data_IF_423257417601
#
_entry.id   IF_423257417601
#
_cell.length_a   1.000
_cell.length_b   1.000
_cell.length_c   1.000
_cell.angle_alpha   90.00
_cell.angle_beta   90.00
_cell.angle_gamma   90.00
#
_symmetry.space_group_name_H-M   'P 1'
#
loop_
_entity.id
_entity.type
_entity.pdbx_description
1 polymer ?
#
# COMPACT_ATOMS: atom_id res chain seq x y z
N UNK A 1 30.37 30.55 14.69
CA UNK A 1 29.28 29.86 15.84
C UNK A 1 30.52 29.64 16.59
N UNK A 2 30.80 30.16 17.93
CA UNK A 2 31.38 29.88 19.60
C UNK A 2 31.19 28.45 19.52
N UNK A 3 31.93 28.03 20.45
CA UNK A 3 31.25 26.90 21.15
C UNK A 3 29.72 27.01 22.17
N UNK A 4 30.43 28.37 23.19
CA UNK A 4 29.37 28.80 24.29
C UNK A 4 28.07 29.17 23.81
N UNK A 5 27.90 29.60 22.46
CA UNK A 5 26.81 30.30 21.45
C UNK A 5 25.90 29.04 20.99
N UNK A 6 26.21 27.66 20.43
CA UNK A 6 26.10 26.55 20.21
C UNK A 6 25.62 25.84 21.52
N UNK A 7 26.20 25.89 22.10
CA UNK A 7 25.69 25.37 23.94
C UNK A 7 24.44 26.19 24.06
N UNK A 8 24.36 27.72 24.16
CA UNK A 8 22.89 28.43 24.22
C UNK A 8 21.50 28.18 23.66
N UNK A 9 22.47 27.71 22.03
CA UNK A 9 20.91 27.69 21.64
C UNK A 9 20.37 25.98 21.18
N UNK A 10 21.61 25.30 21.49
CA UNK A 10 20.95 23.86 21.86
C UNK A 10 20.41 23.56 23.17
N UNK A 11 20.36 24.31 24.24
CA UNK A 11 19.93 24.52 25.87
C UNK A 11 18.45 25.04 25.51
N UNK A 12 18.14 26.15 24.66
CA UNK A 12 16.95 26.74 24.23
C UNK A 12 16.13 25.82 23.23
N UNK A 13 16.93 25.09 22.28
CA UNK A 13 16.19 24.34 21.64
C UNK A 13 15.37 23.11 22.51
N UNK A 14 16.57 22.21 23.20
CA UNK A 14 15.80 21.43 24.65
C UNK A 14 14.91 21.82 25.21
N UNK A 15 15.00 22.77 25.81
CA UNK A 15 13.74 23.57 27.17
C UNK A 15 12.58 23.75 26.41
N UNK A 16 12.78 24.38 25.21
CA UNK A 16 11.18 24.34 24.25
C UNK A 16 10.42 23.58 24.00
N UNK A 17 11.59 22.00 23.55
CA UNK A 17 10.79 20.82 22.82
C UNK A 17 10.48 19.66 24.09
N UNK A 18 11.24 20.10 24.98
CA UNK A 18 10.84 18.86 26.41
C UNK A 18 9.28 18.80 26.84
N UNK A 19 8.54 20.26 27.11
CA UNK A 19 7.40 20.43 27.46
C UNK A 19 6.18 19.43 26.42
N UNK A 20 6.60 19.61 25.30
CA UNK A 20 5.69 19.33 24.15
C UNK A 20 5.89 17.59 24.13
N UNK A 21 7.20 17.07 24.39
CA UNK A 21 6.97 15.48 24.40
C UNK A 21 6.37 14.99 25.77
N UNK A 22 5.72 15.87 26.75
CA UNK A 22 4.96 15.39 28.14
C UNK A 22 3.43 15.90 27.39
N UNK A 23 3.00 16.39 26.65
CA UNK A 23 1.82 16.97 26.20
C UNK A 23 1.08 15.73 24.91
N UNK A 24 2.75 15.51 24.11
CA UNK A 24 2.71 14.70 22.73
C UNK A 24 2.39 13.12 23.18
N UNK A 25 1.68 13.22 24.19
CA UNK A 25 0.92 11.58 23.49
C UNK A 25 -0.35 11.00 22.97
N UNK A 26 -0.03 9.83 22.07
CA UNK A 26 -0.94 9.55 21.69
C UNK A 26 -1.08 9.29 19.88
N UNK A 27 0.10 9.79 19.25
CA UNK A 27 1.13 9.13 18.20
C UNK A 27 0.72 8.13 17.77
N UNK A 28 0.41 7.56 16.61
CA UNK A 28 0.26 6.17 16.13
C UNK A 28 1.77 5.29 15.92
N UNK A 29 2.88 6.36 15.54
CA UNK A 29 4.17 6.17 15.64
C UNK A 29 5.18 6.92 16.19
N UNK A 30 5.99 6.50 16.70
CA UNK A 30 7.12 6.99 17.44
C UNK A 30 8.94 6.97 17.21
N UNK A 31 9.51 7.99 16.65
CA UNK A 31 10.58 8.17 16.86
C UNK A 31 11.67 7.63 18.09
N UNK A 32 12.72 7.33 17.94
CA UNK A 32 13.99 6.86 18.69
C UNK A 32 13.91 8.52 19.91
N UNK A 33 13.87 9.25 19.93
CA UNK A 33 14.04 10.41 20.83
C UNK A 33 12.91 10.34 21.53
N UNK A 34 11.62 10.31 20.70
CA UNK A 34 10.48 10.32 21.54
C UNK A 34 10.03 8.92 22.46
N UNK A 35 11.08 7.38 22.21
CA UNK A 35 10.92 6.62 22.82
C UNK A 35 11.67 6.70 24.10
N UNK A 36 13.06 7.16 23.61
CA UNK A 36 14.07 7.05 24.80
C UNK A 36 13.80 8.31 26.28
N UNK A 37 13.28 9.41 25.67
CA UNK A 37 12.32 10.57 26.43
C UNK A 37 11.59 9.81 27.33
N UNK A 38 10.45 8.74 26.96
CA UNK A 38 9.35 7.84 27.66
C UNK A 38 9.91 7.09 28.37
N UNK A 39 11.12 6.61 27.97
CA UNK A 39 11.64 5.44 28.82
C UNK A 39 12.65 6.14 30.32
N UNK A 40 13.21 7.01 29.53
CA UNK A 40 14.04 8.04 30.89
C UNK A 40 12.41 8.45 32.06
N UNK A 41 11.38 8.61 31.40
CA UNK A 41 10.56 9.40 32.43
C UNK A 41 9.61 8.30 33.30
N UNK A 42 9.81 7.13 32.63
CA UNK A 42 9.35 5.93 33.31
C UNK A 42 9.97 5.18 34.47
N UNK A 43 11.13 5.05 33.98
CA UNK A 43 12.50 4.22 34.76
C UNK A 43 13.26 5.61 35.37
N UNK A 44 13.36 6.45 35.20
CA UNK A 44 13.83 7.38 35.74
C UNK A 44 15.91 7.39 35.59
N UNK A 45 15.54 6.75 34.16
CA UNK A 45 17.58 6.31 33.99
C UNK A 45 17.92 6.66 32.18
N UNK A 46 18.56 7.56 31.80
CA UNK A 46 19.15 8.01 30.37
C UNK A 46 19.33 6.95 29.80
N UNK A 47 18.35 6.72 28.84
CA UNK A 47 19.11 5.16 27.99
C UNK A 47 20.39 6.15 26.83
N UNK A 48 21.25 5.26 26.68
CA UNK A 48 22.61 5.34 26.12
C UNK A 48 21.74 6.00 24.79
N UNK A 49 21.59 5.61 23.91
CA UNK A 49 21.21 5.98 22.61
C UNK A 49 19.94 7.46 22.74
N UNK A 50 19.62 7.82 24.08
CA UNK A 50 18.88 8.87 23.92
C UNK A 50 19.65 10.12 23.34
N UNK A 51 21.22 10.37 24.07
CA UNK A 51 21.91 11.22 23.94
C UNK A 51 22.63 11.09 22.34
N UNK A 52 22.67 9.76 21.60
CA UNK A 52 22.75 10.44 20.33
C UNK A 52 21.66 10.79 19.61
N UNK A 53 20.21 10.33 19.90
CA UNK A 53 19.16 10.94 19.03
C UNK A 53 19.13 12.06 19.45
N UNK A 54 18.66 12.75 20.53
CA UNK A 54 19.31 14.07 21.12
C UNK A 54 20.07 14.87 20.27
N UNK A 55 21.13 14.41 19.77
CA UNK A 55 21.87 15.42 19.61
C UNK A 55 22.01 15.05 17.87
N UNK A 56 21.35 14.69 17.46
CA UNK A 56 20.83 14.71 15.96
C UNK A 56 19.69 15.37 15.79
N UNK A 57 18.85 15.27 16.50
CA UNK A 57 17.87 16.54 16.48
C UNK A 57 18.55 17.85 16.79
N UNK A 58 19.36 18.02 17.51
CA UNK A 58 20.18 19.74 17.52
C UNK A 58 21.19 20.13 16.32
N UNK A 59 21.90 18.97 15.62
CA UNK A 59 22.54 18.86 14.64
C UNK A 59 21.38 19.34 13.56
N UNK A 60 20.35 18.68 13.50
CA UNK A 60 19.44 18.57 12.61
C UNK A 60 18.56 20.28 12.44
N UNK A 61 18.37 20.42 13.49
CA UNK A 61 18.23 21.83 13.80
C UNK A 61 19.48 23.30 13.38
N UNK A 62 20.34 22.89 13.71
CA UNK A 62 21.24 23.84 13.32
C UNK A 62 22.07 23.82 11.99
N UNK A 63 21.38 22.76 10.94
CA UNK A 63 21.94 22.40 9.57
C UNK A 63 20.29 23.12 9.02
N UNK A 64 19.45 22.79 9.04
CA UNK A 64 18.34 23.77 8.45
C UNK A 64 17.45 24.73 9.02
N UNK A 65 17.81 25.03 10.35
CA UNK A 65 18.09 26.31 10.58
C UNK A 65 15.86 27.09 10.57
N UNK A 66 15.94 27.77 9.64
CA UNK A 66 14.78 27.95 9.57
C UNK A 66 13.91 27.35 8.61
N UNK A 67 14.59 26.44 8.10
CA UNK A 67 13.73 25.06 7.10
C UNK A 67 12.85 24.20 8.20
N UNK A 68 13.60 24.01 9.15
CA UNK A 68 13.18 22.85 10.10
C UNK A 68 12.03 22.14 10.17
N UNK A 69 10.90 23.17 9.88
CA UNK A 69 9.65 22.96 9.62
C UNK A 69 8.60 22.37 8.29
N UNK A 70 9.68 22.40 7.21
CA UNK A 70 9.63 22.03 5.92
C UNK A 70 9.28 20.37 6.30
N UNK A 71 9.79 19.78 7.41
CA UNK A 71 8.94 18.04 7.74
C UNK A 71 8.09 18.49 7.82
N UNK A 72 7.47 19.34 8.52
CA UNK A 72 5.84 19.43 8.57
C UNK A 72 4.83 19.78 7.50
N UNK A 73 5.65 20.61 6.47
CA UNK A 73 4.90 20.83 5.52
C UNK A 73 4.71 19.41 5.10
N UNK A 74 5.88 18.90 4.46
CA UNK A 74 6.01 17.96 3.43
C UNK A 74 4.54 16.85 4.05
N UNK A 75 4.66 16.29 5.65
CA UNK A 75 3.66 15.61 6.11
C UNK A 75 2.00 15.89 5.94
N UNK A 76 2.07 17.47 5.59
CA UNK A 76 0.84 17.97 5.29
C UNK A 76 0.57 18.04 3.99
N UNK A 77 1.61 17.68 2.96
CA UNK A 77 1.42 17.64 1.63
C UNK A 77 1.04 16.07 1.20
N UNK A 78 1.31 15.19 2.27
CA UNK A 78 1.28 13.61 2.47
C UNK A 78 -0.15 13.47 2.69
N UNK A 79 -1.25 14.61 3.53
CA UNK A 79 -2.51 15.03 3.53
C UNK A 79 -3.33 14.62 2.76
N UNK A 80 -2.71 15.29 1.02
CA UNK A 80 -3.65 14.82 0.21
C UNK A 80 -3.96 13.62 -0.69
N UNK A 81 -2.48 12.72 -0.10
CA UNK A 81 -2.14 11.20 -0.19
C UNK A 81 -3.21 10.58 0.02
N UNK A 82 -3.54 10.84 1.57
CA UNK A 82 -4.21 9.86 2.97
C UNK A 82 -5.85 10.34 2.18
N UNK A 83 -6.34 11.72 1.71
CA UNK A 83 -7.76 11.82 1.64
C UNK A 83 -7.99 11.06 -0.01
N UNK A 84 -7.38 11.12 -0.74
CA UNK A 84 -7.31 10.51 -1.99
C UNK A 84 -7.44 8.96 -1.76
N UNK A 85 -6.81 8.47 -0.41
CA UNK A 85 -7.30 6.72 -0.07
C UNK A 85 -8.56 6.82 0.58
N UNK A 86 -9.34 7.41 1.17
CA UNK A 86 -10.04 7.78 2.06
C UNK A 86 -11.43 7.15 1.56
N UNK A 87 -12.09 6.06 0.60
CA UNK A 87 -13.22 6.06 0.46
C UNK A 87 -14.20 6.41 1.79
N UNK A 88 -15.18 6.72 1.86
CA UNK A 88 -16.51 6.10 2.73
C UNK A 88 -16.43 4.97 3.31
N UNK A 89 -15.63 4.80 4.27
CA UNK A 89 -15.61 3.61 5.24
C UNK A 89 -16.88 3.27 5.73
N UNK A 90 -17.99 3.90 5.72
CA UNK A 90 -19.52 3.90 6.11
C UNK A 90 -19.96 2.56 6.15
N UNK A 91 -19.86 1.60 5.25
CA UNK A 91 -20.17 0.32 4.54
C UNK A 91 -19.05 -0.87 4.96
N UNK A 92 -17.78 -0.72 5.31
CA UNK A 92 -17.09 -1.12 5.55
C UNK A 92 -16.94 -1.96 7.28
N UNK A 93 -17.80 -2.99 7.85
CA UNK A 93 -18.46 -3.77 8.67
C UNK A 93 -17.16 -4.06 9.64
N UNK A 94 -15.87 -4.16 9.03
CA UNK A 94 -14.50 -4.37 10.12
C UNK A 94 -13.32 -3.78 9.16
N UNK A 95 -13.14 -2.63 9.63
CA UNK A 95 -11.38 -2.53 10.19
C UNK A 95 -11.08 -1.24 11.10
N UNK A 96 -11.49 -1.35 12.65
CA UNK A 96 -11.29 -0.86 13.76
C UNK A 96 -9.92 -0.16 13.64
N UNK A 97 -8.83 -0.65 12.95
CA UNK A 97 -7.07 -0.65 12.76
C UNK A 97 -7.88 0.68 12.03
N UNK A 98 -8.09 0.68 10.71
CA UNK A 98 -7.87 1.98 10.14
C UNK A 98 -8.53 2.75 10.26
N UNK A 99 -9.49 2.48 10.84
CA UNK A 99 -10.30 3.84 10.95
C UNK A 99 -9.75 4.92 12.62
N UNK A 100 -9.23 3.93 13.69
CA UNK A 100 -8.25 3.96 14.37
C UNK A 100 -7.58 5.22 13.96
N UNK A 101 -6.09 4.86 13.35
CA UNK A 101 -5.67 5.20 12.47
C UNK A 101 -6.03 6.56 11.79
N UNK A 102 -6.72 6.72 11.08
CA UNK A 102 -7.53 7.82 10.73
C UNK A 102 -8.00 8.88 11.05
N UNK A 103 -8.47 8.22 12.37
CA UNK A 103 -9.21 9.51 13.19
C UNK A 103 -7.70 10.03 13.89
N UNK A 104 -6.77 8.70 14.62
CA UNK A 104 -5.15 9.36 14.76
C UNK A 104 -4.62 10.55 14.10
N UNK A 105 -4.41 10.33 12.64
CA UNK A 105 -4.48 11.14 11.32
C UNK A 105 -4.78 12.61 11.96
N UNK A 106 -6.27 12.16 11.48
CA UNK A 106 -7.37 13.73 11.55
C UNK A 106 -6.97 14.51 13.26
N UNK A 107 -6.73 13.58 13.63
CA UNK A 107 -6.69 14.60 15.37
C UNK A 107 -4.90 14.90 15.23
N UNK A 108 -3.96 14.46 15.04
CA UNK A 108 -2.50 14.55 15.13
C UNK A 108 -2.22 15.23 14.09
N UNK A 109 -2.34 15.13 13.37
CA UNK A 109 -1.25 16.13 11.45
C UNK A 109 -2.47 16.61 11.20
N UNK A 110 -4.20 17.04 11.51
CA UNK A 110 -4.53 17.97 10.51
C UNK A 110 -5.18 18.49 11.62
N UNK A 111 -5.58 18.31 12.92
CA UNK A 111 -6.60 19.39 14.10
C UNK A 111 -5.36 19.61 14.91
N UNK A 112 -4.40 18.95 15.07
CA UNK A 112 -3.75 19.30 16.35
C UNK A 112 -4.46 19.20 18.03
N UNK A 113 -4.64 17.54 17.87
CA UNK A 113 -5.02 17.65 19.05
C UNK A 113 -3.81 17.88 20.56
N UNK A 114 -3.07 18.30 20.36
CA UNK A 114 -1.62 18.66 21.31
C UNK A 114 -2.03 20.08 21.90
N UNK A 115 -2.29 20.96 20.82
CA UNK A 115 -2.71 22.74 21.10
C UNK A 115 -3.70 22.59 22.16
N UNK A 116 -4.90 21.48 21.94
CA UNK A 116 -6.56 21.97 22.06
C UNK A 116 -6.37 21.14 24.18
N UNK A 117 -5.23 20.19 23.97
CA UNK A 117 -4.98 19.68 25.78
C UNK A 117 -4.13 21.28 26.21
N UNK A 118 -3.38 21.79 25.13
CA UNK A 118 -2.70 22.89 25.90
C UNK A 118 -3.53 24.19 26.76
N UNK A 119 -4.25 24.39 25.82
CA UNK A 119 -5.41 25.12 26.29
C UNK A 119 -5.91 25.12 26.97
N UNK A 120 -6.59 23.90 27.16
CA UNK A 120 -6.85 23.29 28.64
C UNK A 120 -6.13 23.36 29.63
N UNK A 121 -4.53 23.24 29.54
CA UNK A 121 -3.63 22.90 30.65
C UNK A 121 -3.71 24.60 30.94
N UNK A 122 -3.03 25.70 30.31
CA UNK A 122 -3.05 27.14 30.30
C UNK A 122 -4.13 27.56 31.38
N UNK A 123 -5.49 27.28 30.85
CA UNK A 123 -6.34 27.56 31.43
C UNK A 123 -6.50 27.04 32.98
N UNK A 124 -6.34 25.67 33.09
CA UNK A 124 -6.12 25.10 34.62
C UNK A 124 -5.49 25.99 35.64
N UNK A 125 -3.92 26.39 34.90
CA UNK A 125 -2.88 26.83 35.46
C UNK A 125 -3.25 28.62 35.73
N UNK A 126 -4.19 29.15 35.13
CA UNK A 126 -4.71 30.32 35.83
C UNK A 126 -3.09 31.70 34.22
N UNK A 127 -3.12 30.90 33.22
CA UNK A 127 -2.90 31.65 32.14
C UNK A 127 -3.05 31.90 31.19
N UNK A 128 -2.66 32.71 30.76
CA UNK A 128 -3.43 32.96 28.95
C UNK A 128 -2.83 32.41 27.92
N UNK A 129 -3.98 32.08 27.39
CA UNK A 129 -4.06 30.52 26.40
C UNK A 129 -2.90 30.82 25.06
N UNK A 130 -2.67 29.84 24.97
CA UNK A 130 -1.16 29.29 24.07
C UNK A 130 -1.19 30.36 22.72
N UNK A 131 -0.53 31.20 22.34
CA UNK A 131 -0.41 31.92 20.90
C UNK A 131 -0.91 30.76 19.81
N UNK A 132 -1.18 31.20 18.95
CA UNK A 132 -1.72 30.64 17.41
C UNK A 132 -0.25 30.05 16.84
N UNK A 133 0.89 30.86 16.91
CA UNK A 133 2.16 30.12 16.63
C UNK A 133 2.57 28.73 17.52
N UNK A 134 1.52 28.65 18.87
CA UNK A 134 2.06 27.38 19.16
C UNK A 134 1.38 26.06 18.85
N UNK A 135 0.69 26.02 17.77
CA UNK A 135 -0.22 25.18 16.54
C UNK A 135 1.31 24.22 15.99
N UNK A 136 0.67 23.53 16.43
CA UNK A 136 1.77 21.73 15.88
C UNK A 136 3.40 22.14 16.32
N UNK A 137 3.50 23.06 17.07
CA UNK A 137 4.64 23.15 17.62
C UNK A 137 5.72 21.77 17.97
N UNK A 138 5.46 21.08 17.96
CA UNK A 138 6.30 19.57 18.18
C UNK A 138 6.65 19.19 16.70
N UNK A 139 5.86 19.33 15.82
CA UNK A 139 5.63 18.79 14.21
C UNK A 139 6.38 19.51 13.17
N UNK A 140 6.64 20.90 13.63
CA UNK A 140 7.26 22.04 12.96
C UNK A 140 8.75 22.14 13.30
N UNK A 141 9.61 20.92 14.66
CA UNK A 141 10.39 21.47 15.06
C UNK A 141 10.92 20.07 15.04
N UNK A 142 10.22 19.26 14.29
CA UNK A 142 10.83 17.39 14.37
C UNK A 142 10.59 16.90 13.36
N UNK A 143 11.23 17.08 12.55
CA UNK A 143 11.10 16.52 11.02
C UNK A 143 11.26 15.06 10.67
N UNK A 144 12.06 14.39 11.88
CA UNK A 144 11.93 13.04 11.85
C UNK A 144 10.92 12.49 12.32
N UNK A 145 10.35 12.58 12.99
CA UNK A 145 8.85 12.27 13.57
C UNK A 145 8.05 13.07 12.43
N UNK A 146 8.05 13.50 12.07
CA UNK A 146 6.97 14.04 10.79
C UNK A 146 7.64 12.99 9.60
N UNK A 147 8.38 12.32 9.29
CA UNK A 147 9.00 11.89 7.90
C UNK A 147 8.51 9.80 8.83
N UNK A 148 8.31 9.59 9.91
CA UNK A 148 8.12 8.08 10.40
C UNK A 148 6.63 8.41 10.52
N UNK A 149 5.66 9.13 10.94
CA UNK A 149 4.49 9.86 11.19
C UNK A 149 3.89 9.22 9.08
N UNK A 150 4.46 10.21 8.49
CA UNK A 150 4.12 9.91 6.71
C UNK A 150 4.49 8.78 6.55
N UNK A 151 5.51 7.98 7.07
CA UNK A 151 6.05 6.56 6.32
C UNK A 151 4.58 5.49 6.85
N UNK A 152 4.65 5.82 8.56
CA UNK A 152 4.01 4.58 8.88
C UNK A 152 2.31 4.69 8.53
N UNK A 153 1.78 5.97 8.27
CA UNK A 153 0.67 6.03 7.73
C UNK A 153 0.38 5.34 6.48
N UNK A 154 1.28 5.72 5.15
CA UNK A 154 1.18 5.25 3.99
C UNK A 154 1.28 3.89 3.94
N UNK A 155 2.58 3.41 4.68
CA UNK A 155 2.31 1.57 5.12
C UNK A 155 0.55 0.72 5.54
N UNK A 156 0.08 1.49 6.66
CA UNK A 156 -0.58 0.93 6.69
C UNK A 156 -2.12 0.84 6.51
N UNK A 157 -2.16 2.00 5.41
CA UNK A 157 -2.93 2.48 4.27
C UNK A 157 -2.73 1.28 3.70
N UNK A 158 -1.38 1.08 3.01
CA UNK A 158 -1.28 0.15 1.80
C UNK A 158 -1.74 -1.13 2.65
N UNK A 159 -1.83 -1.54 3.66
CA UNK A 159 -1.64 -3.22 4.30
C UNK A 159 -3.44 -3.36 4.29
N UNK A 160 -3.90 -1.91 4.64
CA UNK A 160 -5.61 -1.76 4.53
C UNK A 160 -6.28 -2.53 3.40
N UNK A 161 -5.86 -1.34 2.44
CA UNK A 161 -6.34 -1.79 1.07
C UNK A 161 -5.65 -2.82 0.42
N UNK A 162 -4.50 -3.33 0.29
CA UNK A 162 -4.43 -4.87 0.19
C UNK A 162 -5.10 -5.94 1.02
N UNK A 163 -5.29 -5.75 2.38
CA UNK A 163 -6.32 -6.65 2.97
C UNK A 163 -8.06 -6.32 2.49
N UNK A 164 -8.29 -5.15 2.04
CA UNK A 164 -9.52 -5.46 1.49
C UNK A 164 -9.44 -5.69 -0.28
N UNK A 165 -8.74 -5.64 -0.90
CA UNK A 165 -8.92 -5.99 -2.06
C UNK A 165 -8.63 -7.37 -2.32
N UNK A 166 -7.95 -8.33 -1.33
CA UNK A 166 -7.87 -9.84 -1.16
C UNK A 166 -9.05 -10.15 -0.35
N UNK A 167 -9.93 -9.64 0.44
CA UNK A 167 -10.96 -10.11 0.87
C UNK A 167 -12.03 -10.25 -0.33
N UNK A 168 -12.60 -9.25 -1.13
CA UNK A 168 -12.89 -9.54 -2.41
C UNK A 168 -12.79 -10.31 -3.40
N UNK A 169 -11.30 -10.05 -3.85
CA UNK A 169 -10.66 -10.28 -4.63
C UNK A 169 -10.85 -9.21 -5.81
N UNK A 170 -11.17 -8.54 -5.92
CA UNK A 170 -11.23 -6.78 -6.58
C UNK A 170 -9.91 -6.23 -7.43
N UNK A 171 -9.08 -7.34 -6.93
CA UNK A 171 -8.14 -6.82 -8.03
C UNK A 171 -7.47 -8.19 -9.06
N UNK A 172 -7.41 -9.33 -8.15
CA UNK A 172 -6.98 -10.68 -8.67
C UNK A 172 -8.07 -11.37 -9.63
N UNK A 173 -9.00 -11.15 -9.57
CA UNK A 173 -9.96 -11.60 -10.83
C UNK A 173 -10.51 -10.41 -11.77
N UNK A 174 -10.72 -9.10 -11.54
CA UNK A 174 -10.60 -7.72 -13.03
C UNK A 174 -8.76 -8.25 -13.21
N UNK A 175 -7.95 -8.54 -12.96
CA UNK A 175 -6.64 -8.88 -13.58
C UNK A 175 -6.32 -9.63 -14.45
N UNK A 176 -7.49 -10.83 -14.42
CA UNK A 176 -7.56 -12.05 -15.20
C UNK A 176 -8.42 -11.56 -17.10
N UNK A 177 -9.47 -10.85 -16.22
CA UNK A 177 -10.20 -9.80 -17.58
C UNK A 177 -9.87 -9.20 -17.96
N UNK A 178 -8.50 -8.54 -17.58
CA UNK A 178 -7.91 -7.40 -18.23
C UNK A 178 -7.21 -7.83 -19.09
N UNK A 179 -6.07 -9.08 -18.41
CA UNK A 179 -5.15 -9.78 -19.68
C UNK A 179 -5.91 -10.65 -20.56
N UNK A 180 -7.32 -11.23 -20.39
CA UNK A 180 -8.07 -12.18 -21.53
C UNK A 180 -8.27 -10.99 -22.74
N UNK A 181 -8.93 -9.97 -22.05
CA UNK A 181 -9.52 -8.59 -23.08
C UNK A 181 -8.06 -8.29 -23.96
N UNK A 182 -6.93 -8.11 -23.36
CA UNK A 182 -5.93 -7.63 -24.08
C UNK A 182 -5.40 -8.30 -25.11
N UNK A 183 -5.41 -9.88 -25.17
CA UNK A 183 -4.86 -11.18 -25.73
C UNK A 183 -5.86 -11.43 -26.46
N UNK A 184 -7.18 -11.27 -26.71
CA UNK A 184 -8.09 -11.34 -27.48
C UNK A 184 -7.69 -11.04 -29.59
N UNK A 185 -8.09 -12.13 -29.91
CA UNK A 185 -8.05 -11.49 -31.39
C UNK A 185 -8.55 -9.73 -32.18
N UNK A 186 -9.02 -9.03 -31.52
CA UNK A 186 -9.90 -7.73 -31.95
C UNK A 186 -9.53 -7.01 -29.95
N UNK A 187 -8.36 -6.77 -29.47
CA UNK A 187 -8.38 -6.65 -28.23
C UNK A 187 -8.86 -4.99 -27.90
N UNK A 188 -9.13 -4.85 -26.42
CA UNK A 188 -9.69 -3.83 -26.31
C UNK A 188 -8.68 -2.35 -26.50
N UNK A 189 -9.01 -1.41 -27.15
CA UNK A 189 -8.27 -0.42 -26.92
C UNK A 189 -7.61 0.69 -25.98
N UNK A 190 -8.70 0.73 -25.08
CA UNK A 190 -8.37 1.25 -23.63
C UNK A 190 -6.66 0.36 -22.92
N UNK A 191 -6.61 1.20 -21.94
CA UNK A 191 -5.09 0.92 -21.30
C UNK A 191 -6.39 1.26 -20.08
N UNK A 192 -5.61 0.40 -18.88
CA UNK A 192 -6.27 0.30 -17.26
C UNK A 192 -4.76 0.89 -16.94
N UNK A 193 -4.84 1.94 -16.01
CA UNK A 193 -3.51 2.58 -15.49
C UNK A 193 -3.07 1.85 -14.18
N UNK A 194 -4.30 2.00 -13.40
CA UNK A 194 -4.29 0.94 -12.48
C UNK A 194 -4.11 -0.29 -12.07
N UNK A 195 -4.46 -1.04 -13.32
CA UNK A 195 -4.31 -2.56 -13.30
C UNK A 195 -2.87 -2.48 -13.85
N UNK A 196 -2.00 -1.61 -14.68
CA UNK A 196 -0.67 -1.64 -15.11
C UNK A 196 0.09 -1.50 -13.90
N UNK A 197 -0.03 -0.61 -13.47
CA UNK A 197 0.56 0.09 -11.91
C UNK A 197 0.77 -1.59 -11.18
N UNK A 198 -0.28 -1.74 -10.64
CA UNK A 198 -0.54 -2.94 -10.15
C UNK A 198 0.43 -4.45 -10.16
N UNK A 199 -0.03 -4.72 -11.75
CA UNK A 199 1.14 -5.61 -12.37
C UNK A 199 2.67 -5.32 -12.47
N UNK A 200 3.25 -4.38 -12.27
CA UNK A 200 4.43 -3.66 -12.53
C UNK A 200 4.87 -3.61 -10.71
N UNK A 201 3.85 -3.07 -10.21
CA UNK A 201 4.57 -3.22 -8.07
C UNK A 201 4.69 -4.66 -8.04
N UNK A 202 3.30 -5.89 -7.99
CA UNK A 202 3.32 -7.28 -8.06
C UNK A 202 4.26 -7.79 -8.55
N UNK A 203 4.45 -7.28 -9.84
CA UNK A 203 4.92 -8.32 -10.87
C UNK A 203 4.02 -9.11 -11.67
N UNK A 204 3.91 -10.06 -12.53
CA UNK A 204 3.22 -11.04 -13.34
C UNK A 204 3.41 -11.91 -12.80
N UNK A 205 4.47 -12.56 -12.22
CA UNK A 205 4.83 -13.34 -11.20
C UNK A 205 4.16 -13.82 -9.89
N UNK A 206 4.49 -12.45 -9.31
CA UNK A 206 3.21 -12.87 -7.97
C UNK A 206 1.92 -13.00 -8.30
N UNK A 207 1.57 -11.93 -8.78
CA UNK A 207 0.13 -11.13 -9.23
C UNK A 207 -0.23 -12.73 -9.93
N UNK A 208 -0.34 -12.97 -10.94
CA UNK A 208 -0.96 -14.43 -11.41
C UNK A 208 0.57 -16.35 -11.21
N UNK A 209 0.06 -16.34 -12.04
CA UNK A 209 0.73 -17.97 -11.51
C UNK A 209 1.60 -18.29 -12.70
N UNK A 210 3.25 -17.70 -12.30
CA UNK A 210 4.38 -17.77 -13.04
C UNK A 210 4.36 -16.58 -13.91
N UNK A 211 3.36 -16.23 -14.84
CA UNK A 211 2.89 -15.40 -15.97
C UNK A 211 2.05 -14.70 -16.13
N UNK A 212 1.83 -13.62 -16.61
CA UNK A 212 0.21 -13.63 -17.04
C UNK A 212 0.01 -14.41 -18.59
N UNK A 213 -1.57 -14.61 -18.30
CA UNK A 213 -2.35 -15.50 -19.14
C UNK A 213 -2.24 -14.51 -20.53
N UNK A 214 -2.08 -15.75 -21.67
CA UNK A 214 -1.82 -15.26 -23.01
C UNK A 214 -3.04 -15.67 -23.97
N UNK A 215 -3.63 -16.89 -23.00
CA UNK A 215 -5.34 -17.43 -23.70
C UNK A 215 -6.53 -17.52 -22.82
N UNK A 216 -7.77 -17.49 -23.59
CA UNK A 216 -8.61 -17.90 -22.45
C UNK A 216 -8.69 -19.00 -21.73
N UNK A 217 -8.09 -19.70 -21.93
CA UNK A 217 -7.92 -21.65 -21.35
C UNK A 217 -7.04 -21.27 -20.23
N UNK A 218 -5.52 -20.57 -20.58
CA UNK A 218 -4.64 -19.88 -19.35
C UNK A 218 -5.40 -19.26 -18.65
N UNK A 219 -5.87 -18.28 -18.88
CA UNK A 219 -7.10 -17.29 -17.70
C UNK A 219 -8.03 -18.25 -17.32
N UNK A 220 -8.71 -18.72 -17.43
CA UNK A 220 -9.56 -19.51 -16.75
C UNK A 220 -8.73 -20.57 -15.56
N UNK A 221 -7.87 -21.52 -16.80
CA UNK A 221 -6.72 -22.16 -15.41
C UNK A 221 -6.36 -21.26 -14.40
N UNK A 222 -6.22 -20.09 -15.07
CA UNK A 222 -5.38 -19.60 -13.82
C UNK A 222 -5.85 -19.18 -12.56
N UNK A 223 -7.49 -18.11 -13.05
CA UNK A 223 -8.86 -18.02 -12.18
C UNK A 223 -9.15 -19.19 -11.29
N UNK A 224 -9.08 -20.17 -11.44
CA UNK A 224 -9.26 -21.63 -10.47
C UNK A 224 -8.63 -21.76 -9.84
N UNK A 225 -7.19 -21.70 -9.88
CA UNK A 225 -6.11 -21.89 -9.05
C UNK A 225 -6.03 -21.00 -7.89
N UNK A 226 -6.65 -18.92 -8.40
CA UNK A 226 -6.20 -18.19 -7.46
C UNK A 226 -7.64 -18.28 -6.46
N UNK A 227 -8.70 -19.02 -7.10
CA UNK A 227 -9.90 -19.02 -6.12
C UNK A 227 -9.65 -20.47 -5.11
N UNK A 228 -7.96 -21.01 -5.45
CA UNK A 228 -7.92 -21.95 -4.15
C UNK A 228 -7.93 -23.58 -5.03
N UNK A 229 -8.48 -23.33 -5.88
CA UNK A 229 -9.08 -25.37 -6.37
C UNK A 229 -7.16 -25.55 -6.75
N UNK A 230 -7.23 -27.06 -6.70
CA UNK A 230 -5.64 -27.64 -6.46
C UNK A 230 -5.56 -28.06 -8.49
N UNK A 231 -4.18 -27.78 -8.48
CA UNK A 231 -3.25 -27.81 -9.37
C UNK A 231 -3.75 -29.20 -9.98
N UNK A 232 -3.87 -30.62 -8.77
CA UNK A 232 -4.22 -31.86 -9.32
C UNK A 232 -5.48 -31.95 -10.29
N UNK A 233 -6.08 -30.74 -10.52
CA UNK A 233 -7.58 -30.90 -11.02
C UNK A 233 -7.00 -30.68 -12.77
N UNK A 234 -6.14 -30.02 -12.35
CA UNK A 234 -5.81 -30.01 -14.62
C UNK A 234 -4.25 -31.14 -14.67
N UNK A 235 -4.16 -31.78 -13.89
CA UNK A 235 -3.30 -33.02 -14.54
C UNK A 235 -3.51 -34.29 -15.54
N UNK A 236 -2.50 -34.38 -16.32
CA UNK A 236 -3.23 -35.01 -17.52
C UNK A 236 -3.77 -36.81 -17.63
N UNK A 237 -3.36 -36.88 -15.90
CA UNK A 237 -3.57 -39.08 -15.77
C UNK A 237 -4.82 -38.68 -14.79
N UNK A 238 -5.45 -37.77 -14.76
CA UNK A 238 -6.92 -37.91 -13.53
C UNK A 238 -7.26 -39.04 -13.33
N UNK A 239 -7.40 -39.44 -12.78
CA UNK A 239 -8.55 -40.73 -12.25
C UNK A 239 -9.83 -39.56 -12.16
N UNK A 240 -10.55 -39.95 -13.27
CA UNK A 240 -12.18 -39.71 -12.77
C UNK A 240 -12.99 -40.10 -11.85
N UNK A 241 -13.40 -39.16 -10.92
CA UNK A 241 -13.88 -39.23 -9.52
C UNK A 241 -15.02 -40.11 -9.63
N UNK A 242 -15.74 -41.19 -8.77
CA UNK A 242 -17.06 -41.20 -9.11
C UNK A 242 -17.84 -39.42 -9.32
N UNK A 243 -18.98 -39.62 -10.14
CA UNK A 243 -19.84 -38.33 -10.63
C UNK A 243 -20.60 -38.01 -9.05
N UNK A 244 -20.21 -36.46 -8.78
CA UNK A 244 -20.71 -36.07 -7.64
C UNK A 244 -19.63 -35.49 -6.94
N UNK A 245 -18.39 -35.61 -6.86
CA UNK A 245 -17.29 -35.38 -6.02
C UNK A 245 -16.76 -33.76 -6.23
N UNK A 246 -16.96 -33.39 -5.11
CA UNK A 246 -16.68 -32.00 -5.40
C UNK A 246 -14.93 -31.75 -5.63
N UNK A 247 -14.57 -30.68 -6.84
CA UNK A 247 -13.10 -30.78 -6.82
C UNK A 247 -12.26 -30.11 -5.77
N UNK A 248 -11.26 -31.22 -5.45
CA UNK A 248 -10.25 -30.94 -4.61
C UNK A 248 -10.02 -29.39 -4.65
N UNK A 249 -9.82 -28.65 -3.57
CA UNK A 249 -9.70 -27.62 -2.69
C UNK A 249 -7.67 -27.69 -2.54
N UNK A 250 -7.04 -26.71 -2.89
CA UNK A 250 -5.46 -26.35 -2.46
C UNK A 250 -5.42 -26.31 -1.17
N UNK A 251 -4.69 -26.62 -0.15
CA UNK A 251 -4.22 -26.58 1.46
C UNK A 251 -3.64 -25.32 1.59
N UNK A 252 -3.15 -24.35 0.85
CA UNK A 252 -2.63 -23.53 0.56
C UNK A 252 -3.62 -22.31 0.33
N UNK A 253 -4.83 -22.20 0.20
CA UNK A 253 -6.08 -22.06 -0.15
C UNK A 253 -5.93 -20.87 -1.51
N UNK A 254 -6.84 -19.49 -1.22
CA UNK A 254 -6.86 -18.54 -2.40
C UNK A 254 -5.63 -17.85 -2.02
N UNK A 255 -5.48 -17.29 -3.32
CA UNK A 255 -4.04 -16.44 -3.05
C UNK A 255 -3.99 -14.99 -3.33
N UNK A 256 -3.74 -14.24 -3.18
CA UNK A 256 -3.86 -12.82 -2.74
C UNK A 256 -2.81 -12.30 -2.89
N UNK A 257 -2.72 -10.77 -3.03
CA UNK A 257 -1.52 -9.54 -2.97
C UNK A 257 -0.91 -9.88 -1.71
N UNK A 258 0.29 -9.74 -1.68
CA UNK A 258 1.04 -9.33 -0.78
C UNK A 258 2.02 -8.15 -0.75
N UNK A 259 2.43 -7.48 0.42
CA UNK A 259 3.47 -6.69 0.65
C UNK A 259 4.28 -6.48 0.04
N UNK A 260 4.79 -5.48 -0.97
CA UNK A 260 6.07 -5.53 -1.96
C UNK A 260 7.08 -4.99 -1.59
N UNK A 261 6.93 -3.70 -0.64
CA UNK A 261 8.02 -3.14 0.01
C UNK A 261 9.04 -3.55 0.85
N UNK A 262 10.48 -4.18 0.90
CA UNK A 262 11.16 -3.92 1.37
C UNK A 262 11.75 -2.98 2.44
N UNK A 263 11.11 -1.74 2.50
CA UNK A 263 11.51 -0.44 3.31
C UNK A 263 10.38 -0.99 4.58
N UNK A 264 9.13 -0.85 4.07
CA UNK A 264 7.73 -1.34 4.73
C UNK A 264 8.19 -2.03 5.87
N UNK A 265 9.06 -3.39 5.12
CA UNK A 265 9.71 -4.87 6.30
C UNK A 265 10.70 -4.42 7.53
N UNK A 266 11.23 -3.27 7.02
CA UNK A 266 12.88 -2.98 7.40
C UNK A 266 12.15 -1.60 8.52
N UNK A 267 11.72 -1.08 8.03
CA UNK A 267 11.25 0.77 9.43
C UNK A 267 10.34 0.24 10.09
N UNK A 268 9.14 -0.76 9.70
CA UNK A 268 7.73 -0.60 10.55
C UNK A 268 7.56 -1.44 11.53
N UNK A 269 8.87 -2.54 12.16
CA UNK A 269 8.46 -3.34 13.37
C UNK A 269 8.69 -2.50 14.86
N UNK A 270 9.93 -1.37 14.37
CA UNK A 270 10.05 -0.47 15.49
C UNK A 270 8.91 0.59 15.38
N UNK A 271 8.46 1.05 14.77
CA UNK A 271 7.62 2.44 15.05
C UNK A 271 6.54 2.05 15.85
N UNK A 272 6.08 0.92 15.99
CA UNK A 272 4.72 0.33 16.42
C UNK A 272 4.44 0.42 18.03
N UNK A 273 4.85 1.40 18.76
CA UNK A 273 4.33 1.39 20.21
C UNK A 273 5.24 0.56 21.16
N UNK A 274 5.42 1.12 22.66
CA UNK A 274 6.63 0.91 23.29
C UNK A 274 5.74 -0.68 23.98
N UNK A 275 7.03 -1.21 24.27
CA UNK A 275 6.76 -2.81 25.19
C UNK A 275 7.35 -3.70 23.69
N UNK A 276 7.78 -4.13 22.83
CA UNK A 276 8.11 -4.78 21.91
C UNK A 276 9.21 -4.26 21.75
N UNK A 277 10.70 -5.72 21.49
CA UNK A 277 12.11 -5.57 21.64
C UNK A 277 12.74 -4.62 20.17
N UNK A 278 13.72 -4.23 20.66
CA UNK A 278 14.77 -3.61 19.94
C UNK A 278 14.24 -3.82 18.08
N UNK A 279 14.66 -2.25 17.49
CA UNK A 279 14.56 -2.44 16.26
C UNK A 279 16.15 -3.48 15.52
N UNK A 280 15.83 -4.44 15.45
CA UNK A 280 16.74 -5.39 15.12
C UNK A 280 16.27 -5.90 13.23
N UNK A 281 17.28 -4.81 12.56
CA UNK A 281 17.48 -4.68 11.18
C UNK A 281 17.52 -6.80 10.71
N UNK A 282 16.81 -6.87 10.32
CA UNK A 282 17.05 -8.28 9.39
C UNK A 282 18.02 -8.09 8.19
N UNK A 283 18.68 -8.70 8.64
CA UNK A 283 20.15 -8.66 7.54
C UNK A 283 19.55 -9.48 6.09
N UNK A 284 18.37 -9.69 5.73
CA UNK A 284 17.72 -10.30 4.74
C UNK A 284 16.69 -9.42 3.68
N UNK A 285 16.47 -8.45 4.81
CA UNK A 285 15.52 -7.60 4.32
C UNK A 285 16.66 -6.03 3.87
N UNK A 286 17.25 -6.15 4.70
CA UNK A 286 18.86 -4.93 4.16
C UNK A 286 19.63 -5.78 2.40
N UNK A 287 19.83 -7.14 2.31
CA UNK A 287 19.90 -7.66 1.51
C UNK A 287 19.28 -7.16 0.18
N UNK A 288 17.45 -7.81 0.71
CA UNK A 288 16.52 -7.11 -0.02
C UNK A 288 16.44 -6.00 -0.90
N UNK A 289 16.85 -5.09 0.02
CA UNK A 289 16.72 -3.52 -0.19
C UNK A 289 17.91 -3.26 -1.72
N UNK A 290 19.27 -3.93 -1.12
CA UNK A 290 20.12 -3.59 -2.11
C UNK A 290 19.89 -4.32 -3.16
N UNK A 291 19.52 -5.38 -3.58
CA UNK A 291 18.94 -5.90 -4.65
C UNK A 291 17.92 -5.37 -5.43
N UNK A 292 16.94 -4.97 -4.55
CA UNK A 292 16.36 -4.30 -5.36
C UNK A 292 16.46 -2.93 -6.44
N UNK A 293 17.57 -1.67 -5.71
CA UNK A 293 18.20 -1.23 -6.00
C UNK A 293 19.27 -1.31 -7.28
N UNK A 294 19.80 -2.77 -7.08
CA UNK A 294 20.11 -3.39 -8.44
C UNK A 294 19.84 -3.41 -9.96
N UNK A 295 18.04 -3.31 -9.30
CA UNK A 295 17.40 -3.88 -10.73
C UNK A 295 17.08 -2.35 -10.86
N UNK A 296 17.06 -1.20 -10.80
CA UNK A 296 17.26 0.03 -11.39
C UNK A 296 18.23 0.54 -12.16
N UNK A 297 18.24 0.61 -13.20
CA UNK A 297 19.29 0.88 -13.68
C UNK A 297 20.16 1.72 -13.68
N UNK A 298 19.68 2.84 -12.82
CA UNK A 298 20.56 4.20 -12.87
C UNK A 298 21.01 3.78 -11.67
N UNK A 299 20.54 3.27 -10.16
CA UNK A 299 21.48 3.35 -9.78
C UNK A 299 21.74 2.06 -9.47
N UNK A 300 21.85 1.09 -10.65
CA UNK A 300 22.58 -0.14 -10.67
C UNK A 300 24.06 0.48 -11.29
N UNK A 301 24.51 1.76 -11.82
CA UNK A 301 25.46 1.99 -12.92
C UNK A 301 26.25 3.47 -11.88
N UNK A 302 25.37 3.32 -10.74
CA UNK A 302 26.16 4.27 -10.04
C UNK A 302 26.96 4.04 -9.15
N UNK A 303 28.22 4.59 -8.90
CA UNK A 303 29.48 3.93 -8.57
C UNK A 303 29.83 4.06 -7.42
N UNK A 304 28.53 4.93 -6.35
CA UNK A 304 28.77 4.35 -5.34
C UNK A 304 27.66 3.46 -4.71
N UNK A 305 26.84 3.34 -5.37
CA UNK A 305 26.15 2.04 -4.93
C UNK A 305 26.35 0.39 -5.58
N UNK A 306 27.36 0.63 -6.59
CA UNK A 306 27.90 -0.58 -6.82
C UNK A 306 29.06 -0.66 -5.67
N UNK A 307 29.65 0.31 -5.08
CA UNK A 307 30.53 -0.09 -4.06
C UNK A 307 30.01 -0.24 -2.84
N UNK A 308 28.41 0.49 -2.07
CA UNK A 308 27.84 -0.13 -1.47
C UNK A 308 27.64 -2.53 -1.59
N UNK A 309 27.18 -2.29 -2.55
CA UNK A 309 26.92 -3.30 -2.99
C UNK A 309 28.11 -4.87 -2.97
N UNK A 310 29.12 -4.16 -3.60
CA UNK A 310 30.22 -5.09 -3.43
C UNK A 310 30.65 -4.89 -2.22
N UNK A 311 30.78 -4.29 -0.63
CA UNK A 311 31.36 -4.35 0.22
C UNK A 311 30.47 -4.88 1.22
N UNK A 312 28.62 -4.68 0.79
CA UNK A 312 27.51 -5.88 1.28
C UNK A 312 28.39 -7.22 0.80
N UNK A 313 28.09 -7.07 -0.40
CA UNK A 313 28.46 -8.86 -0.40
C UNK A 313 29.60 -9.44 0.03
N UNK A 314 30.67 -9.11 -0.03
CA UNK A 314 31.91 -8.81 0.73
C UNK A 314 32.13 -9.59 2.21
N UNK A 315 31.15 -8.74 2.64
CA UNK A 315 31.45 -8.23 4.20
C UNK A 315 30.07 -8.55 5.00
N UNK A 316 29.02 -8.35 4.34
CA UNK A 316 27.78 -8.22 5.35
C UNK A 316 27.75 -7.36 6.03
N UNK A 317 28.18 -6.08 5.98
CA UNK A 317 28.23 -5.22 6.91
C UNK A 317 28.18 -3.92 6.04
N UNK A 318 28.21 -3.06 6.77
CA UNK A 318 27.68 -1.49 6.13
C UNK A 318 27.99 -0.42 7.46
N UNK A 319 28.81 0.65 7.45
CA UNK A 319 28.39 1.55 8.36
C UNK A 319 27.23 2.32 7.90
N UNK A 320 26.78 3.01 9.32
CA UNK A 320 25.41 3.99 9.35
C UNK A 320 25.61 4.77 8.78
N UNK A 321 26.71 5.31 8.04
CA UNK A 321 26.46 6.06 6.90
C UNK A 321 26.63 5.56 5.52
N UNK A 322 26.77 4.09 5.02
CA UNK A 322 26.27 3.55 4.19
C UNK A 322 25.03 3.04 3.80
N UNK A 323 24.68 2.67 5.44
CA UNK A 323 23.45 2.02 5.06
C UNK A 323 22.23 3.35 5.40
N UNK A 324 22.38 4.49 5.45
CA UNK A 324 21.29 5.57 5.22
C UNK A 324 21.83 6.12 3.86
N UNK A 325 22.96 6.24 3.21
CA UNK A 325 22.98 6.18 1.60
C UNK A 325 22.24 5.47 1.17
N UNK A 326 21.97 3.63 1.10
CA UNK A 326 21.13 3.13 0.66
C UNK A 326 19.74 3.29 0.87
N UNK A 327 19.25 3.25 2.04
CA UNK A 327 18.11 3.89 1.96
C UNK A 327 17.29 4.67 1.25
N UNK A 328 18.17 6.32 2.10
CA UNK A 328 18.15 7.46 0.72
C UNK A 328 17.58 6.66 -0.73
N UNK A 329 18.76 6.08 -1.24
CA UNK A 329 18.57 5.21 -2.33
C UNK A 329 17.39 4.97 -3.10
N UNK A 330 16.46 4.09 -1.86
CA UNK A 330 15.70 2.99 -2.35
C UNK A 330 14.18 3.60 -2.02
N UNK A 331 14.27 5.00 -1.46
CA UNK A 331 13.10 5.79 -1.35
C UNK A 331 12.65 5.80 -2.42
N UNK A 332 13.04 6.81 -3.36
CA UNK A 332 12.16 7.28 -4.33
C UNK A 332 11.33 5.58 -5.26
N UNK A 333 12.56 4.52 -5.27
CA UNK A 333 11.36 3.36 -5.57
C UNK A 333 10.72 2.98 -4.99
N UNK A 334 11.11 2.82 -3.73
CA UNK A 334 9.76 1.81 -2.64
C UNK A 334 8.55 3.10 -2.70
N UNK A 335 8.67 4.06 -2.26
CA UNK A 335 7.63 5.23 -2.17
C UNK A 335 6.41 4.67 -3.32
N UNK A 336 6.78 4.75 -4.53
CA UNK A 336 5.24 4.71 -5.40
C UNK A 336 4.57 3.29 -5.24
N UNK A 337 5.67 2.37 -4.76
CA UNK A 337 4.83 1.33 -3.84
C UNK A 337 3.65 1.07 -2.92
N UNK A 338 4.64 1.87 -2.21
CA UNK A 338 3.83 2.47 -0.98
C UNK A 338 2.75 3.09 -0.93
N UNK A 339 2.81 4.09 -1.76
CA UNK A 339 1.72 5.01 -1.84
C UNK A 339 0.37 5.00 -2.64
N UNK A 340 0.67 3.72 -3.37
CA UNK A 340 -0.33 3.02 -4.49
C UNK A 340 -1.38 2.78 -3.79
N UNK A 341 -2.78 3.74 -4.38
CA UNK A 341 -4.09 3.46 -3.82
C UNK A 341 -4.70 2.31 -4.07
N UNK A 342 -4.67 1.55 -2.94
CA UNK A 342 -5.51 0.11 -3.40
C UNK A 342 -7.16 0.22 -2.82
N UNK A 343 -7.62 0.95 -2.09
CA UNK A 343 -8.88 1.48 -2.00
C UNK A 343 -9.32 2.03 -3.03
N UNK A 344 -9.03 3.23 -3.97
CA UNK A 344 -8.94 3.89 -5.25
C UNK A 344 -8.84 2.66 -6.18
N UNK A 345 -8.25 1.64 -6.05
CA UNK A 345 -7.99 0.31 -7.12
C UNK A 345 -9.65 -0.54 -6.70
N UNK A 346 -9.33 -0.78 -5.76
CA UNK A 346 -11.39 -1.42 -5.03
C UNK A 346 -12.44 -0.69 -5.50
N UNK A 347 -12.61 0.67 -5.82
CA UNK A 347 -13.74 0.76 -5.68
C UNK A 347 -13.74 1.16 -7.26
N UNK A 348 -12.76 1.19 -8.24
CA UNK A 348 -12.61 1.42 -9.95
C UNK A 348 -13.13 0.43 -9.99
N UNK A 349 -12.11 -1.03 -9.55
CA UNK A 349 -12.70 -2.82 -10.16
C UNK A 349 -14.06 -2.51 -9.80
N UNK A 350 -14.58 -2.35 -8.49
CA UNK A 350 -16.12 -2.71 -7.97
C UNK A 350 -17.31 -2.30 -9.40
N UNK A 351 -16.80 -0.78 -9.90
CA UNK A 351 -17.54 0.09 -10.57
C UNK A 351 -17.43 -0.21 -11.69
N UNK A 352 -16.57 -0.84 -12.15
CA UNK A 352 -16.80 -1.30 -13.38
C UNK A 352 -17.12 -3.03 -13.51
N UNK A 353 -17.17 -3.42 -12.52
CA UNK A 353 -18.29 -4.52 -12.47
C UNK A 353 -19.75 -4.58 -12.24
N UNK A 354 -20.17 -3.53 -11.91
CA UNK A 354 -21.24 -3.40 -11.47
C UNK A 354 -21.83 -2.89 -13.27
N UNK A 355 -20.77 -1.93 -13.96
CA UNK A 355 -21.71 -1.75 -14.82
C UNK A 355 -21.48 -3.21 -15.93
N UNK A 356 -20.38 -4.04 -16.05
CA UNK A 356 -20.38 -5.04 -16.49
C UNK A 356 -21.72 -6.07 -16.32
N UNK A 357 -22.15 -6.26 -15.20
CA UNK A 357 -23.86 -6.57 -14.32
C UNK A 357 -24.67 -6.09 -15.39
N UNK A 358 -24.91 -4.82 -15.30
CA UNK A 358 -25.56 -4.22 -16.10
C UNK A 358 -25.67 -4.35 -17.55
N UNK A 359 -24.92 -4.30 -18.19
CA UNK A 359 -24.69 -4.96 -19.64
C UNK A 359 -25.12 -5.74 -19.84
N UNK A 360 -24.31 -7.19 -19.29
CA UNK A 360 -24.31 -8.01 -19.73
C UNK A 360 -25.17 -9.39 -18.87
N UNK A 361 -26.45 -8.53 -18.26
CA UNK A 361 -27.14 -9.10 -17.20
C UNK A 361 -27.92 -10.04 -18.21
N UNK A 362 -28.66 -9.98 -19.19
CA UNK A 362 -28.96 -10.95 -19.84
C UNK A 362 -28.23 -11.90 -20.31
N UNK A 363 -27.15 -12.04 -20.94
CA UNK A 363 -26.05 -13.27 -21.45
C UNK A 363 -26.02 -14.12 -20.03
N UNK A 364 -25.63 -13.67 -18.69
CA UNK A 364 -25.57 -14.00 -17.52
C UNK A 364 -26.59 -14.77 -17.30
N UNK A 365 -27.71 -14.39 -17.20
CA UNK A 365 -29.57 -14.68 -17.12
C UNK A 365 -29.81 -16.70 -18.03
N UNK A 366 -29.43 -15.93 -18.95
CA UNK A 366 -29.46 -17.10 -19.97
C UNK A 366 -28.55 -17.99 -20.10
N UNK A 367 -27.52 -17.45 -19.77
CA UNK A 367 -25.77 -18.89 -19.32
C UNK A 367 -25.86 -19.87 -18.35
N UNK A 368 -26.67 -19.25 -17.18
CA UNK A 368 -26.45 -19.72 -15.80
C UNK A 368 -28.02 -20.28 -15.73
N UNK A 369 -29.04 -20.02 -16.93
CA UNK A 369 -30.25 -20.44 -16.13
C UNK A 369 -31.33 -20.22 -14.72
N UNK A 370 -30.54 -19.04 -14.63
CA UNK A 370 -31.16 -18.00 -13.21
C UNK A 370 -30.87 -16.73 -13.23
N UNK A 371 -31.91 -16.22 -12.98
CA UNK A 371 -32.03 -14.41 -12.99
C UNK A 371 -30.95 -14.26 -11.45
N UNK A 372 -31.02 -15.62 -10.80
CA UNK A 372 -30.08 -15.44 -9.44
C UNK A 372 -28.60 -15.95 -9.31
N UNK A 373 -28.21 -15.31 -10.63
CA UNK A 373 -26.91 -15.60 -10.68
C UNK A 373 -25.61 -15.13 -9.91
N UNK A 374 -26.22 -14.64 -9.17
CA UNK A 374 -25.94 -13.53 -7.75
C UNK A 374 -26.55 -13.25 -6.47
N UNK A 375 -25.58 -14.11 -5.32
CA UNK A 375 -26.93 -13.94 -4.09
C UNK A 375 -26.54 -12.43 -3.57
N UNK A 376 -25.44 -12.01 -3.48
CA UNK A 376 -25.35 -10.32 -3.04
C UNK A 376 -23.98 -9.89 -3.39
N UNK A 377 -23.91 -9.10 -3.17
CA UNK A 377 -22.80 -7.86 -3.78
C UNK A 377 -21.46 -8.18 -3.53
N UNK A 378 -21.12 -8.97 -2.21
CA UNK A 378 -19.57 -9.91 -2.07
C UNK A 378 -19.00 -10.59 -3.15
N UNK A 379 -20.24 -10.87 -4.02
CA UNK A 379 -20.20 -12.13 -5.22
C UNK A 379 -19.55 -10.87 -6.11
N UNK A 380 -19.64 -9.82 -6.55
CA UNK A 380 -19.34 -9.13 -7.83
C UNK A 380 -18.14 -9.30 -8.22
N UNK A 381 -16.78 -9.42 -7.32
CA UNK A 381 -15.71 -9.91 -8.33
C UNK A 381 -15.20 -11.29 -9.12
N UNK A 382 -16.31 -12.28 -8.71
CA UNK A 382 -16.61 -12.97 -9.59
C UNK A 382 -16.75 -12.67 -10.97
N UNK A 383 -17.60 -11.92 -10.93
CA UNK A 383 -17.99 -11.66 -12.44
C UNK A 383 -17.08 -11.30 -13.59
N UNK A 384 -15.77 -10.65 -13.19
CA UNK A 384 -14.55 -10.57 -13.65
C UNK A 384 -14.76 -11.88 -14.43
N UNK A 385 -15.07 -13.37 -14.07
CA UNK A 385 -14.30 -14.47 -14.11
C UNK A 385 -15.36 -15.32 -15.30
N UNK A 386 -17.05 -14.47 -15.37
CA UNK A 386 -17.72 -15.33 -15.89
C UNK A 386 -17.54 -15.29 -17.27
N UNK A 387 -17.38 -14.14 -18.07
CA UNK A 387 -16.92 -13.63 -19.62
C UNK A 387 -15.77 -15.06 -20.01
N UNK A 388 -14.70 -15.17 -19.06
CA UNK A 388 -13.63 -16.34 -19.56
C UNK A 388 -14.44 -17.50 -19.17
N UNK A 389 -15.11 -17.68 -17.97
CA UNK A 389 -15.41 -19.05 -18.04
C UNK A 389 -16.57 -19.31 -19.13
N UNK A 390 -17.19 -18.47 -19.62
CA UNK A 390 -18.11 -18.70 -20.81
C UNK A 390 -17.69 -18.86 -22.06
N UNK A 391 -16.42 -18.04 -22.14
CA UNK A 391 -15.81 -18.34 -23.46
C UNK A 391 -15.07 -19.74 -23.38
N UNK A 392 -14.02 -20.16 -22.52
CA UNK A 392 -13.35 -21.27 -22.30
C UNK A 392 -14.70 -22.54 -22.65
N UNK A 393 -15.64 -22.40 -22.16
CA UNK A 393 -16.79 -23.82 -22.37
C UNK A 393 -17.56 -23.48 -23.83
N UNK A 394 -17.33 -22.41 -24.39
CA UNK A 394 -17.41 -22.35 -25.64
C UNK A 394 -16.81 -23.25 -26.69
N UNK A 395 -15.70 -22.20 -26.28
CA UNK A 395 -14.05 -23.29 -27.00
C UNK A 395 -14.20 -24.36 -27.14
N UNK A 396 -14.32 -24.91 -26.07
CA UNK A 396 -14.44 -26.49 -25.93
C UNK A 396 -15.37 -27.66 -26.65
N UNK A 397 -16.60 -26.80 -26.61
CA UNK A 397 -17.81 -27.35 -27.82
C UNK A 397 -17.35 -26.84 -28.47
N UNK A 398 -16.53 -25.98 -29.06
CA UNK A 398 -16.61 -25.82 -30.63
C UNK A 398 -15.44 -26.69 -31.17
N UNK A 399 -13.85 -27.32 -30.14
CA UNK A 399 -13.55 -28.36 -30.29
C UNK A 399 -13.77 -29.15 -30.39
N UNK A 400 -14.42 -30.02 -29.49
CA UNK A 400 -15.34 -30.91 -29.59
C UNK A 400 -16.08 -31.60 -31.02
N UNK A 401 -16.66 -30.10 -31.46
CA UNK A 401 -17.46 -30.28 -32.71
C UNK A 401 -16.01 -30.18 -34.15
N UNK A 402 -15.37 -30.13 -33.99
CA UNK A 402 -14.72 -29.10 -34.86
C UNK A 402 -14.78 -28.14 -35.77
N UNK A 403 -14.95 -27.08 -35.36
CA UNK A 403 -15.44 -26.13 -36.06
C UNK A 403 -14.01 -25.00 -35.54
N UNK A 404 -13.91 -24.15 -36.75
CA UNK A 404 -12.58 -23.71 -36.82
C UNK A 404 -13.11 -21.85 -36.85
N UNK A 405 -12.48 -21.04 -35.72
CA UNK A 405 -12.66 -19.33 -36.02
C UNK A 405 -13.81 -18.87 -35.31
N UNK A 406 -14.64 -19.70 -34.67
CA UNK A 406 -15.25 -18.96 -33.52
C UNK A 406 -14.95 -17.92 -32.57
N UNK A 407 -15.52 -16.51 -32.29
CA UNK A 407 -14.94 -15.81 -31.64
C UNK A 407 -15.86 -15.54 -29.74
N UNK A 408 -15.57 -14.97 -29.23
CA UNK A 408 -16.53 -15.75 -27.80
C UNK A 408 -17.12 -14.09 -27.56
N UNK A 409 -18.88 -13.97 -28.22
CA UNK A 409 -19.48 -12.98 -28.14
C UNK A 409 -19.66 -12.05 -27.23
N UNK A 410 -19.37 -13.39 -25.88
CA UNK A 410 -19.69 -12.68 -24.68
C UNK A 410 -18.70 -11.68 -24.14
N UNK A 411 -17.17 -12.25 -24.52
CA UNK A 411 -15.82 -11.54 -24.23
C UNK A 411 -15.74 -9.81 -25.10
N UNK A 412 -16.63 -10.37 -26.29
CA UNK A 412 -16.29 -9.26 -27.30
C UNK A 412 -17.44 -7.95 -26.77
N UNK A 413 -18.56 -8.48 -26.36
CA UNK A 413 -19.45 -7.50 -25.32
C UNK A 413 -18.53 -7.18 -24.10
N UNK A 414 -17.93 -7.87 -23.22
CA UNK A 414 -17.48 -7.18 -22.63
C UNK A 414 -16.15 -6.60 -22.43
N UNK A 415 -15.47 -6.57 -23.46
CA UNK A 415 -14.17 -5.99 -23.99
C UNK A 415 -15.07 -4.13 -24.56
N UNK A 416 -16.40 -3.93 -25.36
CA UNK A 416 -17.16 -3.26 -25.90
C UNK A 416 -17.06 -2.04 -24.15
N UNK A 417 -17.70 -3.14 -23.34
CA UNK A 417 -18.14 -1.95 -21.61
C UNK A 417 -16.80 -1.49 -21.16
N UNK A 418 -15.58 -2.58 -21.17
CA UNK A 418 -14.53 -2.18 -20.64
C UNK A 418 -13.87 -0.92 -21.45
N UNK A 419 -13.70 -0.69 -22.85
CA UNK A 419 -13.15 0.60 -23.37
C UNK A 419 -14.59 1.49 -22.80
N UNK A 420 -15.08 1.06 -23.26
CA UNK A 420 -16.60 2.52 -23.01
C UNK A 420 -16.85 3.04 -21.03
N UNK A 421 -16.19 1.77 -20.64
CA UNK A 421 -16.19 2.97 -19.41
C UNK A 421 -14.49 3.25 -19.18
N UNK A 422 -13.37 3.10 -19.59
CA UNK A 422 -12.57 3.93 -20.00
C UNK A 422 -12.43 4.88 -20.18
N UNK A 423 -13.02 4.92 -21.67
CA UNK A 423 -13.38 6.49 -22.00
C UNK A 423 -14.09 7.07 -21.28
N UNK A 424 -14.83 6.84 -20.61
CA UNK A 424 -15.65 7.89 -19.71
C UNK A 424 -15.06 8.19 -18.19
N UNK A 425 -14.75 7.28 -17.84
CA UNK A 425 -13.65 7.69 -16.49
C UNK A 425 -12.95 8.38 -16.68
N UNK A 426 -11.94 8.44 -17.55
CA UNK A 426 -10.50 9.45 -17.88
C UNK A 426 -10.97 10.86 -18.10
N UNK A 427 -12.49 10.89 -18.22
CA UNK A 427 -12.44 12.22 -18.70
C UNK A 427 -13.62 12.79 -17.20
N UNK A 428 -14.27 11.66 -16.20
CA UNK A 428 -14.58 12.41 -15.38
C UNK A 428 -13.39 12.29 -14.36
N UNK A 429 -12.36 11.86 -14.28
CA UNK A 429 -11.13 12.40 -13.34
C UNK A 429 -10.08 13.35 -14.00
N UNK A 430 -10.06 13.33 -15.18
CA UNK A 430 -9.19 14.51 -15.29
C UNK A 430 -10.21 16.13 -15.48
N UNK A 431 -11.52 16.02 -15.22
CA UNK A 431 -12.37 17.58 -15.74
C UNK A 431 -13.41 17.23 -15.05
N UNK A 432 -13.65 16.37 -14.01
CA UNK A 432 -14.63 16.21 -12.88
C UNK A 432 -14.46 16.98 -11.93
N UNK A 433 -13.23 17.88 -11.08
CA UNK A 433 -13.04 18.43 -10.26
C UNK A 433 -13.33 20.16 -10.18
N UNK A 434 -13.53 20.17 -11.61
CA UNK A 434 -14.10 21.78 -11.70
C UNK A 434 -15.79 21.66 -11.63
N UNK A 435 -16.15 21.86 -9.82
CA UNK A 435 -17.30 22.76 -9.59
C UNK A 435 -17.22 23.05 -8.11
#
# INVERSE_FOLDING_TARGET
MTYEQKELEDKIVLLELLPEFALGHGYFAQDELTKGLREMTETKKIPIWLSFATTVLLDIHHVFRSKVDYGFHSLQETELLLKVQSIDTSNFQKTSHIQLLTKSIENHILKDFTFIIKEETYDMLGRPAPDEGERFYLLKRQPILCGILAFDALVEMQIGGIALCNTWGSITYPSQLYMALQNMPNPVQQVWPGMECVISIHTEERLFIGSAPKTIEESFRQSLLMQGYSASNFAKNRRQGRKGMKLPVSKAGARGLKETSTLAKLLRPGNRVPGEEWHIFDLTAIEELLNEEAKNADLASDPKNKALRREWSTRKRLTPIQFLQALRQSVPIELPKIAFNYFHMHEESLTLLRRLRIELDADFTKHFNSPFYMDNESQLPFLALFPISIAYAGSQAVKDLKLEGATSLIMEKAGRVFDQFFDEWEKDYLYGNED
#
